data_IF_294653896840
#
_entry.id   IF_294653896840
#
_cell.length_a   1.000
_cell.length_b   1.000
_cell.length_c   1.000
_cell.angle_alpha   90.00
_cell.angle_beta   90.00
_cell.angle_gamma   90.00
#
_symmetry.space_group_name_H-M   'P 1'
#
loop_
_entity.id
_entity.type
_entity.pdbx_description
1 polymer ?
#
# COMPACT_ATOMS: atom_id res chain seq x y z
N UNK A 1 -28.87 -17.08 -7.05
CA UNK A 1 -27.34 -16.58 -6.59
C UNK A 1 -27.73 -16.62 -4.83
N UNK A 2 -27.44 -17.76 -4.04
CA UNK A 2 -27.65 -17.58 -2.59
C UNK A 2 -26.95 -16.34 -1.93
N UNK A 3 -27.79 -15.61 -1.35
CA UNK A 3 -27.37 -14.28 -0.59
C UNK A 3 -26.92 -14.97 0.52
N UNK A 4 -25.86 -15.16 0.57
CA UNK A 4 -24.54 -15.12 1.18
C UNK A 4 -24.19 -13.98 2.00
N UNK A 5 -25.18 -13.63 3.05
CA UNK A 5 -24.12 -12.30 3.61
C UNK A 5 -23.10 -11.87 3.85
N UNK A 6 -22.56 -11.18 2.96
CA UNK A 6 -21.12 -10.87 3.26
C UNK A 6 -20.86 -10.04 4.77
N UNK A 7 -20.25 -11.12 5.34
CA UNK A 7 -19.66 -10.68 6.38
C UNK A 7 -18.32 -9.74 6.37
N UNK A 8 -18.01 -8.74 6.21
CA UNK A 8 -16.96 -8.29 5.98
C UNK A 8 -15.83 -8.07 6.99
N UNK A 9 -16.60 -8.41 8.40
CA UNK A 9 -15.54 -8.64 9.53
C UNK A 9 -14.92 -9.81 9.78
N UNK A 10 -15.51 -10.76 9.30
CA UNK A 10 -14.97 -12.20 9.45
C UNK A 10 -14.11 -12.61 8.06
N UNK A 11 -14.31 -11.99 6.84
CA UNK A 11 -13.30 -11.53 6.27
C UNK A 11 -12.03 -10.90 6.70
N UNK A 12 -12.14 -9.23 6.92
CA UNK A 12 -11.51 -9.17 7.69
C UNK A 12 -10.50 -9.89 8.84
N UNK A 13 -10.97 -10.53 9.96
CA UNK A 13 -10.38 -12.13 10.78
C UNK A 13 -9.64 -12.95 9.86
N UNK A 14 -9.76 -13.25 8.71
CA UNK A 14 -9.55 -14.03 7.45
C UNK A 14 -8.33 -13.63 6.96
N UNK A 15 -8.17 -12.79 6.57
CA UNK A 15 -6.78 -11.72 6.30
C UNK A 15 -5.81 -11.48 7.44
N UNK A 16 -6.09 -11.31 8.38
CA UNK A 16 -5.45 -11.82 9.96
C UNK A 16 -4.65 -12.80 10.06
N UNK A 17 -5.76 -14.20 10.01
CA UNK A 17 -5.04 -14.98 10.37
C UNK A 17 -4.33 -15.84 9.00
N UNK A 18 -4.54 -15.08 7.65
CA UNK A 18 -3.80 -15.84 6.38
C UNK A 18 -2.43 -15.17 6.68
N UNK A 19 -2.50 -13.58 7.42
CA UNK A 19 -1.32 -12.84 7.47
C UNK A 19 -0.20 -13.66 8.51
N UNK A 20 -0.86 -14.36 9.32
CA UNK A 20 0.03 -14.61 10.84
C UNK A 20 0.51 -15.89 10.22
N UNK A 21 0.03 -16.95 9.60
CA UNK A 21 0.71 -18.02 9.08
C UNK A 21 1.84 -17.69 8.30
N UNK A 22 1.67 -16.67 7.29
CA UNK A 22 2.13 -16.04 6.22
C UNK A 22 2.80 -14.63 6.11
N UNK A 23 4.15 -14.41 7.51
CA UNK A 23 4.18 -13.40 7.36
C UNK A 23 5.48 -12.53 6.72
N UNK A 24 5.93 -13.57 5.76
CA UNK A 24 7.05 -13.44 4.86
C UNK A 24 6.47 -12.82 3.62
N UNK A 25 5.01 -12.62 3.49
CA UNK A 25 4.27 -11.28 2.68
C UNK A 25 4.68 -10.05 2.80
N UNK A 26 5.16 -9.82 4.45
CA UNK A 26 5.85 -8.55 4.91
C UNK A 26 6.75 -7.95 4.07
N UNK A 27 7.93 -9.23 3.96
CA UNK A 27 9.53 -9.05 3.67
C UNK A 27 9.08 -8.17 2.23
N UNK A 28 8.96 -8.38 1.59
CA UNK A 28 8.79 -7.16 0.17
C UNK A 28 8.91 -6.28 0.38
N UNK A 29 7.43 -5.38 1.20
CA UNK A 29 7.62 -4.08 1.33
C UNK A 29 7.80 -3.56 2.54
N UNK A 30 9.06 -4.28 3.70
CA UNK A 30 9.40 -4.02 4.88
C UNK A 30 10.95 -3.84 4.03
N UNK A 31 11.46 -5.02 3.22
CA UNK A 31 12.71 -4.64 2.73
C UNK A 31 12.67 -2.84 1.37
N UNK A 32 11.42 -3.05 0.96
CA UNK A 32 10.90 -1.48 0.13
C UNK A 32 11.10 -0.31 1.22
N UNK A 33 10.41 -0.45 2.28
CA UNK A 33 10.65 0.40 3.32
C UNK A 33 12.02 0.95 3.69
N UNK A 34 12.58 0.11 4.37
CA UNK A 34 14.18 0.13 4.72
C UNK A 34 15.12 0.90 3.36
N UNK A 35 14.93 0.80 2.54
CA UNK A 35 15.54 1.19 0.96
C UNK A 35 15.05 2.44 1.03
N UNK A 36 13.72 2.84 0.88
CA UNK A 36 13.42 4.38 1.39
C UNK A 36 13.60 5.47 2.41
N UNK A 37 13.90 4.55 3.42
CA UNK A 37 14.24 5.17 4.84
C UNK A 37 15.53 5.69 4.40
N UNK A 38 16.62 4.40 4.05
CA UNK A 38 17.89 4.54 4.13
C UNK A 38 18.68 5.82 2.97
N UNK A 39 17.74 5.93 1.86
CA UNK A 39 17.91 6.69 0.62
C UNK A 39 17.10 8.06 1.23
N UNK A 40 16.00 8.02 1.61
CA UNK A 40 15.31 9.44 2.17
C UNK A 40 16.46 10.43 2.74
N UNK A 41 16.68 9.32 4.15
CA UNK A 41 18.06 10.11 5.09
C UNK A 41 19.05 10.43 4.54
N UNK A 42 20.10 9.76 3.08
CA UNK A 42 20.76 10.40 2.33
C UNK A 42 20.23 11.59 1.53
N UNK A 43 19.48 11.84 0.91
CA UNK A 43 18.81 12.86 -0.03
C UNK A 43 18.46 13.54 0.86
N UNK A 44 17.89 13.47 2.34
CA UNK A 44 17.74 14.94 2.96
C UNK A 44 19.07 15.35 3.89
N UNK A 45 19.63 14.35 3.83
CA UNK A 45 21.18 15.19 4.23
C UNK A 45 21.95 15.81 2.96
N UNK A 46 21.80 15.03 1.51
CA UNK A 46 22.59 15.78 0.55
C UNK A 46 21.71 17.30 -0.08
N UNK A 47 20.28 17.37 -0.04
CA UNK A 47 19.81 18.49 0.25
C UNK A 47 19.97 19.70 1.28
N UNK A 48 19.48 19.13 2.54
CA UNK A 48 20.53 20.07 3.56
C UNK A 48 22.18 21.00 3.12
N UNK A 49 22.72 20.12 3.02
CA UNK A 49 23.93 20.38 2.64
C UNK A 49 24.04 21.23 1.23
N UNK A 50 23.44 20.72 0.20
CA UNK A 50 22.85 21.54 -1.29
C UNK A 50 22.56 23.42 -0.98
N UNK A 51 21.37 23.32 0.42
CA UNK A 51 20.80 24.74 0.37
C UNK A 51 22.23 25.50 1.99
N UNK A 52 23.08 24.29 2.56
CA UNK A 52 23.66 25.14 3.08
C UNK A 52 25.19 25.81 2.37
N UNK A 53 25.19 25.20 1.28
CA UNK A 53 26.31 25.48 0.78
C UNK A 53 25.75 27.03 -0.53
N UNK A 54 24.43 26.92 -0.80
CA UNK A 54 24.02 27.83 -1.77
C UNK A 54 23.78 29.06 -0.67
N UNK A 55 23.75 28.73 0.92
CA UNK A 55 23.79 30.30 1.51
C UNK A 55 25.18 30.59 1.56
N UNK A 56 26.45 29.74 1.44
CA UNK A 56 27.62 30.72 1.63
C UNK A 56 28.14 30.97 0.00
N UNK A 57 26.94 30.85 -1.48
CA UNK A 57 27.17 31.59 -2.33
C UNK A 57 26.10 32.60 -2.37
N UNK A 58 25.80 33.30 -1.41
CA UNK A 58 25.26 34.66 -1.88
C UNK A 58 25.74 35.37 -2.59
N UNK A 59 26.37 35.66 -2.71
CA UNK A 59 27.17 36.84 -3.98
C UNK A 59 27.14 35.96 -5.18
N UNK A 60 27.22 34.69 -6.03
CA UNK A 60 27.19 34.23 -6.75
C UNK A 60 25.72 33.76 -7.43
N UNK A 61 24.59 34.72 -7.84
CA UNK A 61 23.50 34.11 -8.12
C UNK A 61 23.60 32.32 -9.36
N UNK A 62 24.51 32.48 -10.14
CA UNK A 62 24.44 31.61 -11.18
C UNK A 62 25.05 29.98 -9.80
N UNK A 63 25.51 30.55 -9.06
CA UNK A 63 27.03 28.92 -8.35
C UNK A 63 24.87 28.45 -7.40
N UNK A 64 24.86 29.72 -6.77
CA UNK A 64 23.21 29.08 -6.15
C UNK A 64 22.36 28.04 -6.66
N UNK A 65 21.82 28.81 -7.66
CA UNK A 65 20.77 28.45 -8.37
C UNK A 65 21.48 26.90 -8.99
N UNK A 66 22.91 26.73 -9.33
CA UNK A 66 23.25 25.03 -9.65
C UNK A 66 23.19 24.40 -8.39
N UNK A 67 23.24 24.54 -6.71
CA UNK A 67 22.85 24.07 -6.28
C UNK A 67 21.87 23.58 -5.95
N UNK A 68 20.59 24.65 -5.59
CA UNK A 68 19.20 24.33 -5.57
C UNK A 68 19.05 23.72 -6.37
N UNK A 69 19.24 24.10 -7.69
CA UNK A 69 19.07 23.04 -8.79
C UNK A 69 19.32 21.30 -8.85
N UNK A 70 20.73 21.07 -8.38
CA UNK A 70 21.03 19.49 -8.15
C UNK A 70 20.12 19.08 -6.98
N UNK A 71 19.89 19.64 -5.97
CA UNK A 71 19.22 19.56 -4.95
C UNK A 71 17.97 19.30 -5.24
N UNK A 72 17.07 20.00 -6.21
CA UNK A 72 15.96 19.56 -6.52
C UNK A 72 15.59 18.15 -7.40
N UNK A 73 16.85 17.84 -8.73
CA UNK A 73 16.92 16.97 -8.89
C UNK A 73 17.00 15.87 -8.63
N UNK A 74 17.88 15.64 -7.49
CA UNK A 74 18.38 14.41 -6.36
C UNK A 74 16.77 14.09 -6.06
N UNK A 75 15.98 15.53 -5.50
CA UNK A 75 14.88 14.78 -4.49
C UNK A 75 13.59 14.16 -5.49
N UNK A 76 13.49 14.82 -7.06
CA UNK A 76 12.61 14.40 -7.69
C UNK A 76 12.83 13.04 -7.83
N UNK A 77 14.02 13.20 -8.43
CA UNK A 77 14.85 11.80 -9.36
C UNK A 77 15.06 10.58 -8.30
N UNK A 78 15.33 10.54 -7.49
CA UNK A 78 15.35 10.06 -6.06
C UNK A 78 14.27 9.16 -5.14
N UNK A 79 12.76 10.48 -5.37
CA UNK A 79 11.46 10.21 -5.09
C UNK A 79 11.05 9.68 -5.99
N UNK A 80 11.12 9.57 -7.02
CA UNK A 80 10.66 8.58 -8.17
C UNK A 80 11.18 7.20 -8.35
N UNK A 81 12.44 6.98 -7.87
CA UNK A 81 13.11 5.78 -7.32
C UNK A 81 12.68 5.02 -6.66
N UNK A 82 12.59 5.52 -5.45
CA UNK A 82 11.77 5.10 -3.95
C UNK A 82 10.10 5.06 -4.59
N UNK A 83 9.30 5.07 -5.20
CA UNK A 83 7.86 5.38 -5.60
C UNK A 83 7.70 4.42 -6.60
N UNK A 84 8.59 3.87 -7.20
CA UNK A 84 9.06 2.64 -8.21
C UNK A 84 9.24 1.53 -7.26
N UNK A 85 10.01 1.69 -6.44
CA UNK A 85 10.64 0.66 -5.96
C UNK A 85 9.39 0.02 -4.47
N UNK A 86 8.74 0.74 -4.36
CA UNK A 86 7.53 0.59 -3.26
C UNK A 86 6.49 0.18 -4.06
N UNK A 87 6.24 0.69 -5.23
CA UNK A 87 5.29 0.15 -6.10
C UNK A 87 5.49 -1.21 -6.70
N UNK A 88 6.43 -1.64 -6.79
CA UNK A 88 7.06 -3.00 -7.56
C UNK A 88 6.80 -3.85 -6.34
N UNK A 89 7.30 -3.78 -5.08
CA UNK A 89 7.15 -4.31 -3.57
C UNK A 89 5.42 -4.36 -3.08
N UNK A 90 4.80 -3.27 -3.23
CA UNK A 90 3.14 -3.59 -3.29
C UNK A 90 2.72 -4.87 -3.73
N UNK A 91 3.07 -4.33 -5.51
CA UNK A 91 2.30 -5.11 -6.68
C UNK A 91 2.95 -7.23 -6.16
N UNK A 92 4.23 -7.04 -5.75
CA UNK A 92 4.96 -8.41 -5.57
C UNK A 92 4.11 -9.19 -4.17
N UNK A 93 3.35 -8.44 -3.08
CA UNK A 93 2.72 -8.75 -2.36
C UNK A 93 1.52 -9.17 -2.73
N UNK A 94 0.81 -8.31 -3.59
CA UNK A 94 -0.55 -8.46 -3.97
C UNK A 94 -0.38 -9.87 -5.03
N UNK A 95 0.84 -10.15 -6.07
CA UNK A 95 0.45 -11.22 -6.36
C UNK A 95 0.48 -12.98 -5.51
N UNK A 96 1.69 -12.77 -4.77
CA UNK A 96 1.80 -13.24 -3.77
C UNK A 96 0.60 -13.65 -2.48
N UNK A 97 -0.35 -12.79 -2.16
CA UNK A 97 -1.40 -12.99 -1.52
C UNK A 97 -2.21 -14.00 -2.28
N UNK A 98 -2.27 -13.55 -3.57
CA UNK A 98 -3.42 -14.67 -4.44
C UNK A 98 -3.30 -16.22 -4.07
N UNK A 99 -1.73 -16.25 -3.53
CA UNK A 99 -1.41 -17.76 -3.91
C UNK A 99 -2.04 -18.17 -2.32
N UNK A 100 -1.54 -17.66 -1.45
CA UNK A 100 -1.70 -17.81 -0.10
C UNK A 100 -3.31 -17.62 -0.20
N UNK A 101 -4.23 -16.95 -0.40
CA UNK A 101 -5.54 -16.87 -0.47
C UNK A 101 -6.15 -18.74 -1.04
N UNK A 102 -5.45 -19.18 -2.02
CA UNK A 102 -5.23 -20.17 -2.20
C UNK A 102 -5.29 -21.69 -1.48
N UNK A 103 -4.47 -21.13 -0.82
CA UNK A 103 -4.01 -22.21 0.43
C UNK A 103 -2.79 -22.31 0.34
N UNK A 104 -2.34 -21.97 -1.21
CA UNK A 104 -0.61 -22.09 -1.51
C UNK A 104 0.25 -21.68 -0.71
N UNK A 105 1.68 -22.22 -1.04
CA UNK A 105 2.55 -21.59 -0.30
C UNK A 105 2.59 -19.92 -0.85
N UNK A 106 3.05 -18.77 -0.61
CA UNK A 106 3.37 -17.54 -0.95
C UNK A 106 4.45 -17.70 -1.99
N UNK A 107 4.48 -17.76 -2.92
CA UNK A 107 5.50 -17.38 -4.18
C UNK A 107 5.71 -16.21 -4.17
N UNK A 108 6.70 -15.41 -3.26
CA UNK A 108 7.13 -13.90 -3.83
C UNK A 108 8.20 -13.64 -4.97
N UNK A 109 8.52 -14.91 -5.87
CA UNK A 109 9.38 -14.78 -7.10
C UNK A 109 8.51 -15.07 -8.37
N UNK A 110 7.44 -15.74 -8.27
CA UNK A 110 5.95 -15.22 -8.72
C UNK A 110 5.64 -14.07 -8.52
N UNK A 111 5.48 -13.61 -7.42
CA UNK A 111 5.26 -12.61 -7.53
C UNK A 111 5.45 -11.02 -8.09
N UNK A 112 6.73 -11.54 -7.75
CA UNK A 112 7.75 -10.15 -7.87
C UNK A 112 7.77 -10.44 -9.76
N UNK A 113 7.66 -11.63 -9.97
CA UNK A 113 7.91 -11.42 -11.90
C UNK A 113 6.66 -10.84 -12.74
N UNK A 114 5.31 -10.99 -11.92
CA UNK A 114 4.16 -10.71 -12.38
C UNK A 114 4.36 -9.21 -12.31
N UNK A 115 4.89 -8.65 -10.88
CA UNK A 115 4.74 -7.24 -10.71
C UNK A 115 5.76 -6.42 -11.92
N UNK A 116 6.87 -6.69 -12.06
CA UNK A 116 7.87 -6.39 -13.04
C UNK A 116 7.01 -6.53 -14.19
N UNK A 117 6.21 -7.83 -14.73
CA UNK A 117 5.84 -7.91 -16.16
C UNK A 117 4.55 -6.67 -16.08
N UNK A 118 4.19 -6.31 -15.62
CA UNK A 118 3.20 -5.61 -15.65
C UNK A 118 3.88 -3.70 -14.73
N UNK A 119 5.50 -3.75 -14.99
CA UNK A 119 5.48 -2.41 -14.62
C UNK A 119 4.93 -1.55 -15.79
N UNK A 120 4.98 -0.96 -16.66
CA UNK A 120 4.48 -0.11 -17.51
C UNK A 120 3.10 -0.06 -17.05
N UNK A 121 1.92 -0.73 -16.58
CA UNK A 121 0.81 -0.40 -16.62
C UNK A 121 1.16 0.03 -15.00
N UNK A 122 1.37 -0.27 -13.89
CA UNK A 122 2.06 0.63 -12.63
C UNK A 122 2.57 1.36 -12.81
N UNK A 123 3.46 2.05 -13.55
CA UNK A 123 4.14 3.35 -13.91
C UNK A 123 3.33 4.20 -14.30
N UNK A 124 2.14 3.95 -15.21
CA UNK A 124 1.08 4.77 -15.97
C UNK A 124 -0.08 4.68 -14.41
N UNK A 125 -0.78 4.10 -14.32
CA UNK A 125 -1.46 4.33 -12.89
C UNK A 125 -1.08 5.21 -11.68
N UNK A 126 0.74 4.82 -11.63
CA UNK A 126 1.06 5.77 -10.40
C UNK A 126 1.12 6.67 -10.89
N UNK A 127 1.77 7.47 -12.33
CA UNK A 127 1.84 8.83 -12.89
C UNK A 127 0.25 9.15 -12.44
N UNK A 128 -0.87 8.72 -12.67
CA UNK A 128 -1.95 9.48 -12.89
C UNK A 128 -2.48 9.64 -11.24
N UNK A 129 -2.04 8.82 -10.16
CA UNK A 129 -2.33 8.75 -8.98
C UNK A 129 -1.69 9.82 -8.90
N UNK A 130 -0.26 9.93 -8.41
CA UNK A 130 0.47 11.03 -8.33
C UNK A 130 0.03 12.45 -8.33
N UNK A 131 -0.19 12.59 -10.28
CA UNK A 131 -1.10 13.85 -10.26
C UNK A 131 -2.55 13.86 -9.50
N UNK A 132 -3.35 13.19 -9.37
CA UNK A 132 -4.44 13.20 -7.93
C UNK A 132 -4.06 13.73 -7.31
N UNK A 133 -3.45 13.09 -6.48
CA UNK A 133 -2.92 13.12 -5.03
C UNK A 133 -2.51 14.42 -4.72
N UNK A 134 -1.63 14.88 -5.96
CA UNK A 134 -0.87 15.93 -5.94
C UNK A 134 -2.14 17.38 -5.87
N UNK A 135 -2.88 16.94 -6.66
CA UNK A 135 -4.09 18.46 -6.68
C UNK A 135 -5.10 17.88 -5.53
N UNK A 136 -5.14 16.84 -4.93
CA UNK A 136 -5.49 16.73 -3.61
C UNK A 136 -5.22 17.46 -2.44
N UNK A 137 -3.49 17.64 -2.54
CA UNK A 137 -2.95 18.17 -1.42
C UNK A 137 -2.71 19.25 -1.47
N UNK A 138 -2.79 20.19 -3.03
CA UNK A 138 -3.03 22.01 -2.73
C UNK A 138 -4.26 22.45 -2.37
N UNK A 139 -5.44 21.17 -2.44
CA UNK A 139 -7.10 21.58 -2.11
C UNK A 139 -6.78 21.36 -0.60
N UNK A 140 -6.29 20.24 0.30
CA UNK A 140 -6.03 20.83 1.53
C UNK A 140 -5.72 22.15 2.20
N UNK A 141 -4.69 22.66 1.40
CA UNK A 141 -3.71 23.64 1.54
C UNK A 141 -4.71 24.99 1.05
N UNK A 142 -5.41 24.84 0.17
CA UNK A 142 -6.31 26.30 -0.38
C UNK A 142 -7.52 26.26 0.60
N UNK A 143 -7.87 25.10 0.66
CA UNK A 143 -9.63 24.60 0.83
C UNK A 143 -10.19 24.21 2.25
N UNK A 144 -9.02 23.56 2.62
CA UNK A 144 -9.22 22.67 3.97
C UNK A 144 -9.82 21.22 3.90
N UNK A 145 -10.50 20.99 2.73
CA UNK A 145 -11.10 20.02 1.79
C UNK A 145 -10.36 18.86 2.04
N UNK A 146 -8.85 18.89 1.37
CA UNK A 146 -8.28 18.27 0.63
C UNK A 146 -8.22 16.58 1.74
N UNK A 147 -7.94 16.86 2.77
CA UNK A 147 -8.10 15.75 3.40
C UNK A 147 -9.06 14.57 3.27
N UNK A 148 -10.35 14.99 3.11
CA UNK A 148 -11.60 14.01 3.10
C UNK A 148 -11.45 13.73 0.92
N UNK A 149 -10.50 14.68 0.68
CA UNK A 149 -10.53 14.18 -1.07
C UNK A 149 -9.38 13.15 -0.58
N UNK A 150 -8.40 13.10 -0.15
CA UNK A 150 -7.37 12.36 0.09
C UNK A 150 -7.98 10.92 0.05
N UNK A 151 -8.75 11.15 1.09
CA UNK A 151 -9.55 9.50 1.71
C UNK A 151 -10.59 8.72 0.93
N UNK A 152 -11.12 9.77 0.10
CA UNK A 152 -11.90 9.63 -1.37
C UNK A 152 -11.62 8.99 -2.46
N UNK A 153 -9.82 9.24 -2.42
CA UNK A 153 -8.64 8.94 -3.69
C UNK A 153 -8.52 7.47 -3.38
N UNK A 154 -8.35 7.71 -1.85
CA UNK A 154 -7.72 6.34 -1.20
C UNK A 154 -9.11 4.83 -1.55
N UNK A 155 -9.47 5.59 -0.87
CA UNK A 155 -11.05 4.40 -0.88
C UNK A 155 -11.53 3.91 -2.25
N UNK A 156 -11.33 4.56 -3.28
CA UNK A 156 -11.56 4.48 -4.96
C UNK A 156 -10.88 4.03 -5.40
N UNK A 157 -9.46 4.00 -5.35
CA UNK A 157 -8.24 3.82 -5.71
C UNK A 157 -7.24 2.29 -5.24
N UNK A 158 -8.04 2.22 -4.02
CA UNK A 158 -7.69 0.75 -3.61
C UNK A 158 -7.55 -0.55 -4.08
N UNK A 159 -8.25 -0.80 -5.02
CA UNK A 159 -8.58 -1.73 -6.09
C UNK A 159 -7.43 -1.62 -7.52
N UNK A 160 -6.73 -0.52 -7.53
CA UNK A 160 -6.30 -0.28 -9.00
C UNK A 160 -5.25 -1.06 -9.01
N UNK A 161 -3.82 -1.97 -7.95
CA UNK A 161 -2.77 -2.57 -7.85
C UNK A 161 -3.76 -3.92 -8.25
N UNK A 162 -4.36 -4.29 -7.39
CA UNK A 162 -5.54 -5.98 -7.88
C UNK A 162 -5.59 -6.05 -9.07
N UNK A 163 -6.34 -4.67 -9.53
CA UNK A 163 -6.88 -4.80 -10.86
C UNK A 163 -5.68 -5.06 -11.68
N UNK A 164 -4.72 -4.40 -11.69
CA UNK A 164 -3.52 -4.25 -12.32
C UNK A 164 -2.51 -6.21 -12.84
N UNK A 165 -2.33 -6.56 -11.28
CA UNK A 165 -1.46 -7.26 -10.68
C UNK A 165 -2.51 -8.86 -11.19
N UNK A 166 -3.64 -9.07 -10.37
CA UNK A 166 -4.60 -9.98 -10.53
C UNK A 166 -5.49 -9.85 -11.98
N UNK A 167 -6.03 -8.98 -11.74
CA UNK A 167 -7.27 -8.68 -13.19
C UNK A 167 -6.25 -8.38 -14.23
N UNK A 168 -5.10 -8.50 -14.34
CA UNK A 168 -4.41 -7.90 -15.97
C UNK A 168 -5.05 -6.61 -16.60
N UNK A 169 -5.53 -5.73 -15.88
CA UNK A 169 -5.93 -4.77 -16.59
C UNK A 169 -4.47 -3.76 -17.07
N UNK A 170 -5.02 -3.11 -18.13
CA UNK A 170 -4.15 -1.81 -18.09
C UNK A 170 -3.96 -0.45 -17.12
N UNK A 171 -3.21 -0.09 -17.01
CA UNK A 171 -3.14 0.91 -15.87
C UNK A 171 -4.10 1.82 -15.94
N UNK A 172 -5.17 2.44 -16.68
CA UNK A 172 -5.93 3.39 -17.13
C UNK A 172 -7.22 2.90 -16.97
N UNK A 173 -7.22 1.62 -17.53
CA UNK A 173 -8.40 0.57 -17.14
C UNK A 173 -8.80 0.16 -16.05
N UNK A 174 -7.40 -0.07 -15.05
CA UNK A 174 -7.21 -0.20 -13.76
C UNK A 174 -8.20 0.95 -12.58
N UNK A 175 -8.02 1.93 -13.26
CA UNK A 175 -8.44 3.23 -12.33
C UNK A 175 -10.46 2.86 -12.65
N UNK A 176 -10.80 3.07 -13.95
CA UNK A 176 -12.24 2.76 -14.34
C UNK A 176 -12.77 1.03 -13.31
N UNK A 177 -12.03 0.47 -13.27
CA UNK A 177 -11.87 -1.01 -12.43
C UNK A 177 -12.47 -0.78 -10.83
N UNK A 178 -11.43 0.07 -10.29
CA UNK A 178 -11.42 0.25 -9.15
C UNK A 178 -12.67 1.19 -8.93
N UNK A 179 -12.54 2.41 -9.44
CA UNK A 179 -13.80 3.12 -9.35
C UNK A 179 -15.09 2.60 -9.66
N UNK A 180 -15.35 2.05 -10.49
CA UNK A 180 -16.75 0.93 -10.54
C UNK A 180 -17.03 0.04 -9.74
N UNK A 181 -15.81 -0.76 -9.11
CA UNK A 181 -15.76 -2.08 -8.33
C UNK A 181 -16.29 -1.15 -6.66
N UNK A 182 -15.43 0.08 -6.53
CA UNK A 182 -15.95 0.77 -5.01
C UNK A 182 -17.00 1.31 -4.96
N UNK A 183 -17.44 1.40 -6.25
CA UNK A 183 -19.00 2.04 -6.37
C UNK A 183 -20.11 1.26 -6.22
N UNK A 184 -20.05 0.29 -6.80
CA UNK A 184 -21.25 -1.06 -7.11
C UNK A 184 -21.23 -1.31 -5.83
N UNK A 185 -20.19 -1.53 -4.98
CA UNK A 185 -20.20 -2.54 -3.99
C UNK A 185 -19.54 -1.33 -2.73
N UNK A 186 -20.25 -0.48 -2.81
CA UNK A 186 -20.13 0.44 -1.44
C UNK A 186 -19.52 0.20 -0.19
N UNK A 187 -20.94 -0.60 0.31
CA UNK A 187 -21.09 -0.93 1.92
C UNK A 187 -19.85 -2.41 2.22
N UNK A 188 -19.43 -3.43 1.02
CA UNK A 188 -18.27 -4.28 1.00
C UNK A 188 -17.02 -2.72 1.67
N UNK A 189 -17.21 -2.21 0.23
CA UNK A 189 -15.84 -1.88 -0.11
C UNK A 189 -15.67 -0.83 0.91
N UNK A 190 -16.32 -0.05 1.85
CA UNK A 190 -15.85 0.69 2.90
C UNK A 190 -15.48 0.21 3.97
N UNK A 191 -16.31 -1.34 4.78
CA UNK A 191 -15.91 -2.13 5.64
C UNK A 191 -14.46 -2.85 4.86
N UNK A 192 -13.76 -2.86 4.37
CA UNK A 192 -12.39 -3.20 4.03
C UNK A 192 -11.65 -2.09 4.02
N UNK A 193 -11.88 -0.67 3.18
CA UNK A 193 -11.25 0.19 3.43
C UNK A 193 -10.96 0.54 5.02
N UNK A 194 -11.78 0.66 5.98
CA UNK A 194 -12.24 0.74 7.41
C UNK A 194 -10.99 0.06 8.30
N UNK A 195 -10.99 -1.08 7.44
CA UNK A 195 -10.37 -2.45 8.23
C UNK A 195 -8.66 -1.69 7.60
N UNK A 196 -8.60 -1.22 6.54
CA UNK A 196 -7.19 -1.46 6.14
C UNK A 196 -7.29 0.18 6.82
N UNK A 197 -7.51 1.16 7.21
CA UNK A 197 -7.26 2.42 7.93
C UNK A 197 -7.24 2.52 9.27
N UNK A 198 -7.60 1.26 10.32
CA UNK A 198 -7.49 0.67 11.43
C UNK A 198 -6.09 0.18 11.50
N UNK A 199 -6.06 -0.89 10.76
CA UNK A 199 -4.45 -1.25 10.68
C UNK A 199 -3.86 -0.55 10.71
N UNK A 200 -3.40 0.41 9.67
CA UNK A 200 -3.03 1.85 9.71
C UNK A 200 -2.45 2.67 11.08
N UNK A 201 -3.77 2.79 11.29
CA UNK A 201 -3.29 3.45 12.89
C UNK A 201 -3.32 2.66 14.21
N UNK A 202 -3.30 1.43 14.06
CA UNK A 202 -2.67 0.32 14.85
C UNK A 202 -1.16 0.57 14.64
N UNK A 203 -0.70 -0.20 13.49
CA UNK A 203 0.66 0.30 13.53
C UNK A 203 1.12 1.41 13.35
N UNK A 204 0.54 2.75 13.42
CA UNK A 204 0.95 4.21 13.59
C UNK A 204 1.47 4.18 15.29
N UNK A 205 0.43 4.00 15.83
CA UNK A 205 0.61 3.79 17.34
C UNK A 205 1.83 2.87 18.02
N UNK A 206 1.75 1.53 17.37
CA UNK A 206 3.03 0.49 17.69
C UNK A 206 3.95 1.39 17.59
N UNK A 207 4.47 2.09 16.09
CA UNK A 207 5.53 2.67 15.77
C UNK A 207 6.07 3.97 16.34
N UNK A 208 4.98 4.64 16.92
CA UNK A 208 5.43 5.83 17.63
C UNK A 208 5.72 5.42 19.33
N UNK A 209 4.90 4.38 19.60
CA UNK A 209 5.28 4.16 21.16
C UNK A 209 6.51 3.08 21.22
N UNK A 210 7.26 2.58 20.18
CA UNK A 210 8.85 2.02 19.86
C UNK A 210 10.18 3.13 19.09
N UNK A 211 9.33 4.35 18.57
CA UNK A 211 10.23 4.69 17.88
C UNK A 211 11.07 5.59 18.68
N UNK A 212 10.42 6.11 20.39
CA UNK A 212 11.29 6.89 21.30
C UNK A 212 12.95 5.86 21.56
N UNK A 213 12.98 4.59 21.33
CA UNK A 213 14.48 3.83 21.13
C UNK A 213 15.00 4.41 19.75
N UNK A 214 15.73 4.50 19.41
CA UNK A 214 16.75 4.82 17.90
C UNK A 214 16.82 3.45 17.20
N UNK A 215 17.02 2.64 17.56
CA UNK A 215 17.47 1.30 16.96
C UNK A 215 16.29 0.60 16.40
N UNK A 216 15.71 0.62 18.38
CA UNK A 216 14.39 -0.67 18.10
C UNK A 216 12.90 0.40 17.16
N UNK A 217 13.26 1.26 17.06
CA UNK A 217 12.37 1.94 16.42
C UNK A 217 12.46 1.99 15.17
N UNK A 218 13.01 1.88 14.79
CA UNK A 218 14.05 1.92 12.79
C UNK A 218 13.29 0.26 12.80
N UNK A 219 13.73 -0.43 13.48
CA UNK A 219 13.44 -2.12 13.30
C UNK A 219 11.64 -2.65 13.43
N UNK A 220 11.20 -2.08 14.72
CA UNK A 220 9.62 -2.12 14.44
C UNK A 220 8.93 -0.92 13.58
N UNK A 221 9.59 -0.23 12.86
CA UNK A 221 8.87 0.31 12.00
C UNK A 221 9.34 0.02 10.75
N UNK A 222 10.17 -0.86 10.59
CA UNK A 222 10.31 -2.17 9.26
C UNK A 222 9.17 -3.20 9.45
N UNK A 223 9.15 -3.92 10.12
CA UNK A 223 7.93 -4.95 11.36
C UNK A 223 6.69 -4.81 10.62
N UNK A 224 6.34 -3.45 11.51
CA UNK A 224 4.88 -2.88 11.66
C UNK A 224 4.63 -2.51 9.93
N UNK A 225 5.27 -1.59 9.21
CA UNK A 225 5.50 -0.84 7.88
C UNK A 225 4.57 -2.27 6.55
N UNK A 226 5.47 -3.35 6.92
CA UNK A 226 5.64 -4.39 6.26
C UNK A 226 4.49 -4.83 6.75
N UNK A 227 4.18 -5.65 7.72
CA UNK A 227 2.99 -6.15 8.23
C UNK A 227 1.44 -5.60 8.03
N UNK A 228 1.33 -4.34 8.10
CA UNK A 228 0.19 -3.17 7.94
C UNK A 228 -0.19 -3.04 6.68
N UNK A 229 1.10 -3.25 5.58
CA UNK A 229 1.40 -2.99 4.37
C UNK A 229 1.05 -4.63 3.51
N UNK A 230 1.21 -6.07 4.39
CA UNK A 230 0.87 -6.95 3.44
C UNK A 230 -0.36 -7.35 4.26
N UNK A 231 -0.94 -6.70 5.19
CA UNK A 231 -3.16 -7.00 5.64
C UNK A 231 -3.63 -6.41 4.59
N UNK A 232 -2.89 -4.76 4.62
CA UNK A 232 -3.88 -4.48 3.17
C UNK A 232 -3.80 -4.65 1.79
N UNK A 233 -2.89 -4.97 1.16
CA UNK A 233 -3.07 -6.12 -0.02
C UNK A 233 -3.46 -7.64 0.28
N UNK A 234 -3.53 -8.23 1.27
CA UNK A 234 -4.47 -8.98 1.18
C UNK A 234 -5.96 -9.01 1.23
N UNK A 235 -5.91 -8.05 2.34
CA UNK A 235 -7.45 -7.10 2.15
C UNK A 235 -8.03 -7.23 0.78
N UNK A 236 -7.21 -5.91 0.32
CA UNK A 236 -7.49 -5.97 -1.22
C UNK A 236 -8.08 -6.38 -2.25
N UNK A 237 -6.67 -7.73 -2.27
CA UNK A 237 -7.44 -8.74 -2.92
C UNK A 237 -8.24 -9.78 -2.68
N UNK A 238 -8.40 -10.14 -1.57
CA UNK A 238 -9.72 -10.96 -1.33
C UNK A 238 -10.84 -9.81 -1.44
N UNK A 239 -11.21 -8.70 -1.08
CA UNK A 239 -12.15 -7.78 -1.52
C UNK A 239 -12.43 -7.91 -3.59
N UNK A 240 -11.31 -7.58 -3.83
CA UNK A 240 -11.02 -7.60 -5.55
C UNK A 240 -11.67 -8.56 -5.80
N UNK A 241 -11.62 -10.20 -6.01
CA UNK A 241 -12.22 -11.20 -5.92
C UNK A 241 -13.26 -11.85 -5.92
N UNK A 242 -13.84 -11.29 -4.27
CA UNK A 242 -14.96 -11.66 -3.94
C UNK A 242 -15.91 -10.26 -4.83
N UNK A 243 -15.71 -9.47 -5.05
CA UNK A 243 -16.32 -8.20 -5.83
C UNK A 243 -16.68 -8.45 -7.10
N UNK A 244 -15.56 -8.90 -7.80
CA UNK A 244 -15.09 -8.92 -8.97
C UNK A 244 -16.56 -10.32 -9.57
N UNK A 245 -16.39 -10.78 -9.21
CA UNK A 245 -17.08 -12.37 -9.18
C UNK A 245 -16.46 -13.35 -9.85
N UNK A 246 -14.97 -13.75 -9.57
CA UNK A 246 -14.22 -14.14 -9.54
C UNK A 246 -14.80 -15.39 -8.63
N UNK A 247 -15.30 -16.70 -9.16
CA UNK A 247 -15.26 -17.84 -8.45
C UNK A 247 -14.28 -18.60 -7.20
N UNK A 248 -14.53 -18.08 -6.22
CA UNK A 248 -13.54 -18.19 -5.05
C UNK A 248 -13.96 -19.82 -4.60
N UNK A 249 -13.14 -20.65 -4.58
CA UNK A 249 -13.69 -21.42 -3.73
C UNK A 249 -13.55 -21.32 -1.90
N UNK A 250 -14.51 -21.78 -1.09
CA UNK A 250 -14.55 -20.70 -0.17
C UNK A 250 -13.18 -21.90 0.64
N UNK A 251 -11.92 -21.28 1.12
CA UNK A 251 -11.38 -21.82 2.04
C UNK A 251 -11.48 -22.81 2.37
N UNK A 252 -11.63 -24.40 2.08
CA UNK A 252 -12.06 -25.40 2.81
C UNK A 252 -12.11 -24.56 4.35
N UNK A 253 -12.69 -25.40 4.58
CA UNK A 253 -13.17 -24.23 6.32
C UNK A 253 -11.85 -24.56 6.91
N UNK A 254 -11.29 -23.69 7.57
CA UNK A 254 -10.31 -23.44 8.49
C UNK A 254 -11.20 -24.42 9.12
N UNK A 255 -10.43 -25.35 10.29
CA UNK A 255 -11.04 -26.25 11.11
C UNK A 255 -10.69 -25.37 11.70
N UNK A 256 -11.88 -24.59 12.16
CA UNK A 256 -12.41 -23.78 13.61
C UNK A 256 -12.85 -25.09 14.18
N UNK A 257 -11.30 -25.09 15.61
CA UNK A 257 -12.46 -26.02 16.42
C UNK A 257 -13.71 -26.06 16.60
N UNK A 258 -14.73 -26.74 16.83
CA UNK A 258 -15.64 -26.94 16.87
C UNK A 258 -16.07 -25.78 18.54
N UNK A 259 -16.91 -24.88 17.94
CA UNK A 259 -17.52 -23.95 18.63
C UNK A 259 -18.31 -24.54 19.62
N UNK A 260 -18.07 -25.26 20.71
CA UNK A 260 -18.62 -25.54 21.93
C UNK A 260 -19.90 -24.53 22.14
N UNK A 261 -21.31 -24.41 21.61
CA UNK A 261 -22.25 -24.20 21.73
C UNK A 261 -22.70 -24.47 22.74
N UNK A 262 -22.98 -23.65 23.90
CA UNK A 262 -23.56 -23.90 25.47
C UNK A 262 -24.39 -24.51 25.25
N UNK A 263 -25.05 -25.65 25.76
CA UNK A 263 -26.27 -26.37 26.38
C UNK A 263 -27.40 -25.14 26.33
N UNK A 264 -28.35 -24.62 25.22
CA UNK A 264 -29.48 -23.80 26.15
C UNK A 264 -30.30 -24.58 26.87
N UNK A 265 -30.76 -24.46 27.82
CA UNK A 265 -31.26 -24.61 29.13
C UNK A 265 -32.88 -24.47 28.59
#
# INVERSE_FOLDING_TARGET
MINRQFDAVAELQAAFQVLSKNWILALPTAIASLVAIVFLTSMAGATALSVLGAGSLSGHPGGMAALLGMGSMTLIGGGALIFLITAVAHATVIGAAEDAWRGQQPDLSRGLSRAVAKLPSIIIAAIILAVAAMVCAILVIAAGLGLLLLLALGFTMMYVLPAIVVGSESGTSALGASWRLSTRNFAPSIAAFIGIVAAYIVGGLVSATIGHVPVLGWIAAFFVGGLTSAFAALVSVRFYDVLGGAAVQPLAAVDLPPRDIPPTI
#
